data_IF_352745303477
#
_entry.id   IF_352745303477
#
_cell.length_a   1.000
_cell.length_b   1.000
_cell.length_c   1.000
_cell.angle_alpha   90.00
_cell.angle_beta   90.00
_cell.angle_gamma   90.00
#
_symmetry.space_group_name_H-M   'P 1'
#
loop_
_entity.id
_entity.type
_entity.pdbx_description
1 polymer ?
#
# COMPACT_ATOMS: atom_id res chain seq x y z
N UNK A 1 -14.04 9.78 -5.35
CA UNK A 1 -14.14 10.85 -5.83
C UNK A 1 -13.03 11.83 -4.53
N UNK A 2 -11.55 11.47 -4.65
CA UNK A 2 -10.87 12.43 -3.40
C UNK A 2 -9.51 11.88 -4.43
N UNK A 3 -9.12 11.75 -5.68
CA UNK A 3 -7.66 11.81 -6.35
C UNK A 3 -7.66 13.13 -6.30
N UNK A 4 -8.51 13.92 -7.67
CA UNK A 4 -8.46 15.13 -7.75
C UNK A 4 -8.05 16.28 -7.05
N UNK A 5 -8.57 15.62 -5.53
CA UNK A 5 -8.26 16.99 -4.34
C UNK A 5 -6.68 16.70 -3.95
N UNK A 6 -6.13 15.68 -3.76
CA UNK A 6 -4.53 15.66 -3.52
C UNK A 6 -3.93 16.09 -4.64
N UNK A 7 -4.20 16.29 -5.71
CA UNK A 7 -3.74 16.19 -7.01
C UNK A 7 -3.90 17.61 -7.19
N UNK A 8 -4.62 18.54 -7.18
CA UNK A 8 -4.88 19.49 -7.10
C UNK A 8 -3.78 20.82 -5.78
N UNK A 9 -3.77 20.23 -4.43
CA UNK A 9 -3.17 20.22 -3.69
C UNK A 9 -1.38 20.26 -3.94
N UNK A 10 -1.14 18.78 -4.54
CA UNK A 10 0.23 19.44 -5.21
C UNK A 10 0.55 20.13 -5.83
N UNK A 11 -0.46 19.99 -7.20
CA UNK A 11 -0.19 21.40 -8.14
C UNK A 11 0.59 22.42 -7.14
N UNK A 12 -0.24 22.99 -6.40
CA UNK A 12 -0.52 24.16 -5.53
C UNK A 12 1.06 24.11 -4.72
N UNK A 13 1.69 23.16 -4.21
CA UNK A 13 2.57 22.56 -3.59
C UNK A 13 3.90 23.75 -4.77
N UNK A 14 3.44 23.04 -5.54
CA UNK A 14 4.71 23.66 -6.59
C UNK A 14 5.25 24.79 -6.81
N UNK A 15 4.56 25.64 -6.68
CA UNK A 15 3.83 27.12 -7.19
C UNK A 15 3.89 27.80 -5.70
N UNK A 16 4.52 27.58 -4.93
CA UNK A 16 4.90 28.29 -3.57
C UNK A 16 5.74 27.82 -2.93
N UNK A 17 7.03 27.80 -3.50
CA UNK A 17 8.27 27.37 -2.67
C UNK A 17 8.68 28.37 -1.84
N UNK A 18 8.28 29.41 -0.81
CA UNK A 18 8.49 29.76 0.13
C UNK A 18 7.38 29.29 1.00
N UNK A 19 6.21 28.77 0.98
CA UNK A 19 5.09 27.90 1.60
C UNK A 19 5.54 27.03 2.49
N UNK A 20 6.07 25.68 2.08
CA UNK A 20 6.19 24.50 1.85
C UNK A 20 8.00 23.95 2.45
N UNK A 21 8.16 23.60 2.48
CA UNK A 21 9.40 22.58 2.76
C UNK A 21 9.89 20.91 3.21
N UNK A 22 10.76 20.29 2.35
CA UNK A 22 10.83 19.25 2.06
C UNK A 22 12.21 18.73 2.78
N UNK A 23 12.38 17.61 3.44
CA UNK A 23 13.16 16.78 3.97
C UNK A 23 13.47 15.30 3.01
N UNK A 24 14.47 15.02 2.59
CA UNK A 24 14.37 13.24 2.07
C UNK A 24 15.93 12.93 2.42
N UNK A 25 15.46 11.81 3.28
CA UNK A 25 15.89 10.69 3.94
C UNK A 25 15.96 9.25 3.38
N UNK A 26 17.35 8.98 2.89
CA UNK A 26 17.66 7.69 2.25
C UNK A 26 17.54 6.50 3.36
N UNK A 27 17.51 5.30 2.98
CA UNK A 27 16.77 4.02 3.84
C UNK A 27 17.91 2.79 2.80
N UNK A 28 18.93 2.79 3.28
CA UNK A 28 19.83 1.87 2.58
C UNK A 28 20.58 0.28 4.17
N UNK A 29 20.61 -0.21 3.49
CA UNK A 29 20.39 -1.47 2.94
C UNK A 29 19.43 -1.82 3.25
N UNK A 30 18.66 -2.39 2.26
CA UNK A 30 17.02 -3.18 2.06
C UNK A 30 17.26 -4.32 1.47
N UNK A 31 16.67 -5.86 1.95
CA UNK A 31 16.91 -6.95 1.17
C UNK A 31 16.23 -7.26 -0.10
N UNK A 32 15.07 -6.33 -0.57
CA UNK A 32 13.96 -6.48 -1.32
C UNK A 32 14.09 -4.83 -2.11
N UNK A 33 14.14 -4.06 -1.37
CA UNK A 33 13.90 -2.88 -2.10
C UNK A 33 15.19 -1.99 -2.78
N UNK A 34 16.15 -2.84 -2.27
CA UNK A 34 17.89 -2.03 -2.18
C UNK A 34 17.90 -0.99 -1.60
N UNK A 35 17.01 -0.06 -1.98
CA UNK A 35 17.02 1.46 -1.01
C UNK A 35 15.75 2.23 -1.45
N UNK A 36 15.52 3.44 -0.51
CA UNK A 36 13.98 4.08 -0.86
C UNK A 36 14.80 5.06 -0.49
N UNK A 37 13.65 6.52 -0.73
CA UNK A 37 13.69 7.93 -0.47
C UNK A 37 12.29 8.06 0.12
N UNK A 38 12.51 8.40 1.87
CA UNK A 38 11.60 8.95 2.45
C UNK A 38 11.58 10.27 2.15
N UNK A 39 10.56 10.85 1.77
CA UNK A 39 10.57 12.07 2.17
C UNK A 39 9.56 13.07 3.01
N UNK A 40 9.64 13.48 3.75
CA UNK A 40 8.57 14.51 4.55
C UNK A 40 8.79 15.86 3.94
N UNK A 41 7.30 15.86 3.98
CA UNK A 41 7.02 17.47 2.94
C UNK A 41 5.92 18.29 3.99
N UNK A 42 6.28 19.51 4.83
CA UNK A 42 5.91 20.55 5.53
C UNK A 42 5.30 21.49 4.63
N UNK A 43 3.90 21.62 4.87
CA UNK A 43 2.84 22.67 4.29
C UNK A 43 2.14 23.89 5.35
N UNK A 44 2.19 24.88 5.25
CA UNK A 44 1.81 25.68 6.25
C UNK A 44 0.14 25.86 6.06
N UNK A 45 -0.25 25.28 4.17
CA UNK A 45 -2.14 25.34 4.48
C UNK A 45 -2.56 24.18 4.63
N UNK A 46 -1.97 22.73 4.91
CA UNK A 46 -2.11 21.80 5.01
C UNK A 46 -2.12 21.63 6.71
N UNK A 47 -0.86 22.40 7.47
CA UNK A 47 -1.37 22.55 9.00
C UNK A 47 -0.62 20.64 9.26
N UNK A 48 -0.32 20.44 8.30
CA UNK A 48 0.93 18.96 8.86
C UNK A 48 2.20 18.70 7.77
N UNK A 49 2.84 17.80 8.53
CA UNK A 49 4.01 17.17 7.59
C UNK A 49 3.82 15.64 6.85
N UNK A 50 3.53 15.71 5.77
CA UNK A 50 3.33 14.87 5.39
C UNK A 50 4.23 13.85 4.78
N UNK A 51 4.44 12.42 4.88
CA UNK A 51 5.35 11.54 4.65
C UNK A 51 5.14 10.77 3.39
N UNK A 52 5.74 10.65 2.19
CA UNK A 52 6.21 9.73 1.32
C UNK A 52 6.86 9.09 1.58
N UNK A 53 7.02 7.79 0.08
CA UNK A 53 8.11 6.90 -0.19
C UNK A 53 8.15 6.66 -1.40
N UNK A 54 9.78 6.73 -1.94
CA UNK A 54 9.80 6.81 -3.06
C UNK A 54 10.76 5.10 -3.54
N UNK A 55 10.84 4.71 -4.76
CA UNK A 55 11.61 3.55 -4.58
C UNK A 55 13.27 4.46 -5.20
N UNK A 56 14.15 3.91 -4.72
CA UNK A 56 15.91 3.97 -4.84
C UNK A 56 16.32 4.92 -3.63
N UNK A 57 17.20 5.37 -3.99
CA UNK A 57 18.25 5.90 -3.00
C UNK A 57 18.34 7.43 -3.82
N UNK A 58 17.49 8.31 -3.72
CA UNK A 58 17.37 9.68 -4.05
C UNK A 58 18.03 10.53 -3.30
N UNK A 59 18.95 11.51 -3.58
CA UNK A 59 20.05 12.36 -2.81
C UNK A 59 19.16 13.94 -2.82
N UNK A 60 19.76 14.72 -1.54
CA UNK A 60 18.94 16.36 -1.61
C UNK A 60 19.48 16.59 -2.90
N UNK A 61 18.53 17.55 -3.30
CA UNK A 61 18.09 18.32 -4.93
C UNK A 61 17.70 17.74 -6.01
N UNK A 62 17.75 16.14 -6.28
CA UNK A 62 17.49 15.00 -7.07
C UNK A 62 15.83 14.97 -7.36
N UNK A 63 15.11 15.72 -8.41
CA UNK A 63 13.87 15.66 -8.72
C UNK A 63 13.28 14.50 -8.53
N UNK A 64 11.99 14.37 -7.79
CA UNK A 64 11.15 13.32 -7.56
C UNK A 64 10.00 13.58 -8.54
N UNK A 65 9.43 12.34 -9.23
CA UNK A 65 7.93 12.95 -9.95
C UNK A 65 6.96 12.45 -8.81
N UNK A 66 5.80 13.13 -9.36
CA UNK A 66 4.37 12.68 -8.50
C UNK A 66 3.99 11.36 -8.25
N UNK A 67 4.45 10.45 -9.76
CA UNK A 67 4.09 8.98 -9.68
C UNK A 67 4.90 8.47 -9.46
N UNK A 68 6.04 9.04 -8.53
CA UNK A 68 7.11 8.09 -8.21
C UNK A 68 6.74 7.91 -6.35
N UNK A 69 6.03 8.81 -5.64
CA UNK A 69 5.76 9.61 -4.60
C UNK A 69 4.45 8.47 -4.20
N UNK A 70 4.51 7.63 -3.07
CA UNK A 70 3.87 6.73 -2.44
C UNK A 70 3.19 7.39 -1.11
N UNK A 71 1.85 7.60 -1.25
CA UNK A 71 1.42 8.31 0.37
C UNK A 71 2.06 7.67 1.28
N UNK A 72 2.65 7.55 2.72
CA UNK A 72 2.25 6.76 3.97
C UNK A 72 1.82 7.35 4.93
N UNK A 73 0.51 7.44 5.42
CA UNK A 73 -0.36 7.75 6.24
C UNK A 73 0.39 7.66 7.63
N UNK A 74 1.71 7.82 7.77
CA UNK A 74 2.70 8.35 9.06
C UNK A 74 3.21 9.39 8.96
N UNK A 75 2.38 10.16 9.26
CA UNK A 75 3.06 11.51 9.47
C UNK A 75 3.34 11.90 10.76
N UNK A 76 4.86 13.14 10.20
CA UNK A 76 5.51 13.59 11.20
C UNK A 76 4.74 15.05 11.87
N UNK A 77 5.09 14.57 13.27
CA UNK A 77 4.48 15.75 13.81
C UNK A 77 5.44 16.46 15.50
N UNK A 78 5.67 17.62 15.14
CA UNK A 78 6.56 18.50 15.90
C UNK A 78 6.05 19.12 16.85
N UNK A 79 4.44 19.27 17.01
CA UNK A 79 3.78 20.42 17.70
C UNK A 79 4.45 20.52 18.62
N UNK A 80 4.39 19.38 19.77
CA UNK A 80 4.77 19.42 21.56
C UNK A 80 6.43 20.05 21.07
N UNK A 81 7.13 20.42 20.36
CA UNK A 81 8.44 21.17 20.28
C UNK A 81 8.04 22.68 20.98
N UNK A 82 8.95 22.79 22.30
CA UNK A 82 8.76 24.01 23.11
C UNK A 82 9.98 25.40 22.18
N UNK A 83 10.84 24.88 21.06
CA UNK A 83 11.86 25.39 20.62
C UNK A 83 12.42 24.53 19.17
N UNK A 84 13.36 25.21 18.44
CA UNK A 84 14.14 24.99 17.38
C UNK A 84 14.79 23.60 17.69
N UNK A 85 15.63 23.32 19.11
CA UNK A 85 16.62 22.33 19.30
C UNK A 85 15.44 21.07 19.38
N UNK A 86 14.42 21.03 19.88
CA UNK A 86 13.72 20.07 20.54
C UNK A 86 12.86 19.48 19.07
N UNK A 87 12.52 20.36 18.28
CA UNK A 87 12.00 20.10 17.09
C UNK A 87 13.07 19.46 16.04
N UNK A 88 13.93 19.75 16.68
CA UNK A 88 15.17 18.89 15.70
C UNK A 88 15.30 17.59 16.25
N UNK A 89 15.04 17.66 17.28
CA UNK A 89 15.16 16.02 18.59
C UNK A 89 14.50 15.39 17.73
N UNK A 90 13.12 15.57 18.08
CA UNK A 90 11.82 15.14 17.87
C UNK A 90 11.62 14.60 16.41
N UNK A 91 12.71 15.54 15.49
CA UNK A 91 12.34 15.32 14.13
C UNK A 91 13.37 14.10 13.63
N UNK A 92 14.22 13.90 14.19
CA UNK A 92 15.29 12.69 14.35
C UNK A 92 14.90 11.75 14.85
N UNK A 93 14.27 11.47 16.03
CA UNK A 93 13.94 10.10 16.64
C UNK A 93 12.21 9.53 15.52
N UNK A 94 11.57 10.63 15.69
CA UNK A 94 9.80 9.97 14.40
C UNK A 94 11.10 9.64 13.27
N UNK A 95 12.14 10.06 12.64
CA UNK A 95 12.43 9.76 11.17
C UNK A 95 13.35 8.45 11.75
N UNK A 96 14.05 8.29 12.22
CA UNK A 96 14.80 6.98 12.84
C UNK A 96 13.76 5.90 13.20
N UNK A 97 12.55 6.23 14.00
CA UNK A 97 11.18 5.65 13.66
C UNK A 97 10.59 4.83 12.87
N UNK A 98 10.56 5.50 12.09
CA UNK A 98 9.72 5.54 10.63
C UNK A 98 10.98 4.34 10.01
N UNK A 99 12.14 5.44 9.54
CA UNK A 99 13.49 4.21 8.81
C UNK A 99 13.19 2.89 9.49
N UNK A 100 13.48 2.44 10.43
CA UNK A 100 13.52 1.12 11.48
C UNK A 100 12.50 0.36 11.28
N UNK A 101 10.99 0.79 11.19
CA UNK A 101 10.10 0.44 10.40
C UNK A 101 9.80 -0.59 9.32
N UNK A 102 10.48 0.63 8.31
CA UNK A 102 10.52 0.19 6.48
C UNK A 102 11.76 -1.20 6.87
N UNK A 103 12.54 -0.69 7.35
CA UNK A 103 14.07 -1.88 7.22
C UNK A 103 12.65 -3.07 7.64
N UNK A 104 12.46 -3.48 8.96
CA UNK A 104 11.49 -4.21 9.39
C UNK A 104 10.35 -4.80 8.13
N UNK A 105 10.04 -4.05 7.45
CA UNK A 105 9.21 -4.33 6.49
C UNK A 105 9.29 -4.60 5.15
N UNK A 106 10.73 -4.52 5.05
CA UNK A 106 11.06 -5.12 3.68
C UNK A 106 12.02 -6.89 3.83
N UNK A 107 12.59 -6.44 5.53
CA UNK A 107 12.98 -7.75 5.99
C UNK A 107 11.81 -8.93 6.13
N UNK A 108 10.22 -8.37 6.96
CA UNK A 108 9.15 -9.45 6.99
C UNK A 108 9.12 -9.83 5.45
N UNK A 109 8.50 -8.78 4.76
CA UNK A 109 8.14 -9.24 3.43
C UNK A 109 9.28 -10.14 2.63
N UNK A 110 10.89 -10.00 2.64
CA UNK A 110 11.90 -11.03 1.98
C UNK A 110 11.21 -12.49 2.99
N UNK A 111 11.32 -12.28 4.41
CA UNK A 111 11.29 -13.86 4.38
C UNK A 111 9.45 -14.53 4.23
N UNK A 112 8.73 -13.75 3.62
CA UNK A 112 7.50 -13.93 3.05
C UNK A 112 7.68 -14.72 1.58
N UNK A 113 9.12 -14.80 0.92
CA UNK A 113 8.87 -14.76 -0.41
C UNK A 113 9.42 -16.70 -0.81
N UNK A 114 10.06 -17.41 0.09
CA UNK A 114 10.07 -18.41 -0.01
C UNK A 114 8.91 -19.20 0.33
N UNK A 115 7.81 -19.10 1.60
CA UNK A 115 6.94 -19.58 1.50
C UNK A 115 5.73 -19.39 0.47
N UNK A 116 5.84 -18.21 -0.29
CA UNK A 116 4.95 -17.54 -1.43
C UNK A 116 5.32 -18.32 -2.67
N UNK A 117 6.79 -18.54 -2.87
CA UNK A 117 6.82 -19.30 -4.04
C UNK A 117 6.87 -20.83 -3.70
N UNK A 118 7.10 -21.46 -2.42
CA UNK A 118 6.41 -22.84 -2.48
C UNK A 118 5.48 -23.52 -2.72
N UNK A 119 4.46 -22.18 -2.14
CA UNK A 119 2.68 -22.93 -1.71
C UNK A 119 2.23 -22.32 -3.24
N UNK A 120 2.45 -21.61 -4.06
CA UNK A 120 1.87 -20.59 -5.50
C UNK A 120 2.13 -21.97 -6.57
N UNK A 121 3.53 -22.36 -5.82
CA UNK A 121 4.57 -23.26 -7.11
C UNK A 121 4.76 -22.16 -8.51
N UNK A 122 5.01 -20.58 -8.17
CA UNK A 122 5.58 -19.87 -9.13
C UNK A 122 6.34 -19.26 -8.64
N UNK A 123 7.63 -18.44 -9.41
CA UNK A 123 8.55 -17.91 -9.37
C UNK A 123 7.88 -16.52 -9.08
N UNK A 124 8.34 -16.13 -7.61
CA UNK A 124 7.69 -14.60 -7.24
C UNK A 124 8.68 -13.47 -8.08
N UNK A 125 8.07 -12.39 -8.13
CA UNK A 125 8.70 -10.91 -8.72
C UNK A 125 8.47 -10.05 -7.31
N UNK A 126 9.39 -9.06 -7.70
CA UNK A 126 9.46 -8.26 -6.58
C UNK A 126 8.59 -7.32 -7.46
N UNK A 127 7.87 -6.15 -7.22
CA UNK A 127 7.06 -5.53 -7.67
C UNK A 127 7.32 -4.43 -6.93
N UNK A 128 7.75 -3.17 -7.81
CA UNK A 128 8.17 -1.43 -7.25
C UNK A 128 7.51 -0.39 -7.71
N UNK A 129 6.13 -1.05 -8.64
CA UNK A 129 5.33 -0.05 -8.48
C UNK A 129 4.52 0.57 -7.69
N UNK A 130 4.11 1.75 -7.78
CA UNK A 130 3.80 2.52 -6.71
C UNK A 130 1.93 2.05 -6.48
N UNK A 131 1.79 1.86 -7.52
CA UNK A 131 0.15 1.56 -7.82
C UNK A 131 0.09 -0.39 -7.82
N UNK A 132 -0.61 -0.59 -7.33
CA UNK A 132 -0.97 -2.46 -7.39
C UNK A 132 -2.48 -2.44 -8.34
N UNK A 133 -2.06 -3.55 -8.79
CA UNK A 133 -3.47 -3.87 -9.86
C UNK A 133 -4.40 -4.71 -8.48
N UNK A 134 -4.50 -4.38 -7.23
CA UNK A 134 -5.70 -4.74 -6.13
C UNK A 134 -6.01 -4.00 -5.15
N UNK A 135 -6.97 -3.63 -5.00
CA UNK A 135 -7.46 -2.71 -3.74
C UNK A 135 -7.00 -3.24 -2.14
N UNK A 136 -6.13 -2.33 -1.48
CA UNK A 136 -6.06 -2.83 -0.34
C UNK A 136 -6.91 -2.08 0.65
N UNK A 137 -7.14 -3.14 1.91
CA UNK A 137 -8.39 -2.34 3.14
C UNK A 137 -7.23 -1.81 4.07
N UNK A 138 -6.20 -1.79 3.66
CA UNK A 138 -4.85 -0.62 4.33
C UNK A 138 -3.94 -0.29 4.00
N UNK A 139 -3.62 1.02 4.14
CA UNK A 139 -2.13 1.69 2.98
C UNK A 139 -1.02 1.13 3.25
N UNK A 140 -0.42 1.07 2.15
CA UNK A 140 0.87 0.61 2.11
C UNK A 140 1.86 1.67 2.71
N UNK A 141 3.12 0.49 3.18
CA UNK A 141 4.18 1.35 4.35
C UNK A 141 5.57 1.44 3.16
N UNK A 142 5.04 0.11 2.28
CA UNK A 142 6.68 0.21 1.64
C UNK A 142 5.93 0.04 -0.06
N UNK A 143 6.65 0.74 -1.06
CA UNK A 143 6.01 0.81 -2.69
C UNK A 143 6.54 -0.54 -3.05
N UNK A 144 7.14 -1.59 -2.00
CA UNK A 144 7.64 -2.81 -2.86
C UNK A 144 6.85 -3.97 -1.99
N UNK A 145 6.02 -4.81 -3.12
CA UNK A 145 5.02 -6.16 -2.95
C UNK A 145 6.26 -7.03 -3.67
N UNK A 146 5.80 -8.77 -2.97
CA UNK A 146 5.69 -9.35 -3.70
C UNK A 146 4.96 -10.39 -4.75
N UNK A 147 4.73 -10.38 -5.71
CA UNK A 147 3.89 -11.25 -6.70
C UNK A 147 3.99 -12.44 -7.35
N UNK A 148 3.59 -13.50 -7.05
CA UNK A 148 2.85 -14.44 -8.10
C UNK A 148 2.45 -14.10 -9.72
N UNK A 149 3.09 -14.09 -10.33
CA UNK A 149 2.25 -13.42 -11.65
C UNK A 149 1.13 -14.68 -12.00
N UNK A 150 1.53 -15.88 -11.87
CA UNK A 150 0.93 -17.23 -12.07
C UNK A 150 -0.52 -16.81 -11.33
N UNK A 151 -0.25 -17.10 -10.28
CA UNK A 151 -1.27 -16.86 -9.02
C UNK A 151 -2.10 -15.65 -9.13
N UNK A 152 -1.67 -14.56 -9.51
CA UNK A 152 -2.05 -13.30 -9.54
C UNK A 152 -2.35 -13.07 -8.24
N UNK A 153 -1.27 -13.78 -7.00
CA UNK A 153 -1.52 -13.22 -5.63
C UNK A 153 -0.12 -12.11 -5.18
N UNK A 154 -0.43 -11.22 -4.80
CA UNK A 154 0.53 -10.36 -3.95
C UNK A 154 0.58 -9.90 -2.57
N UNK A 155 1.44 -9.77 -2.41
CA UNK A 155 1.88 -9.47 -0.91
C UNK A 155 2.46 -8.41 -0.73
N UNK A 156 2.43 -7.18 0.43
CA UNK A 156 2.75 -6.27 0.85
C UNK A 156 2.92 -5.95 2.16
N UNK A 157 3.72 -5.10 2.83
CA UNK A 157 3.38 -4.56 3.91
C UNK A 157 2.33 -3.45 4.13
N UNK A 158 1.78 -3.38 4.86
CA UNK A 158 0.23 -2.51 4.84
C UNK A 158 0.68 -1.85 6.80
N UNK A 159 0.55 -0.65 6.61
CA UNK A 159 0.13 0.35 7.96
C UNK A 159 -1.15 0.88 7.94
N UNK A 160 -1.59 1.19 9.16
CA UNK A 160 -2.29 2.07 9.45
C UNK A 160 -1.97 3.41 9.61
N UNK A 161 -3.15 4.19 9.78
CA UNK A 161 -2.56 6.14 10.15
C UNK A 161 -2.98 6.35 11.36
N UNK A 162 -1.24 6.79 11.25
CA UNK A 162 -1.23 7.18 13.07
C UNK A 162 0.06 8.25 12.86
N UNK A 163 0.23 9.22 13.75
CA UNK A 163 1.22 10.02 13.72
C UNK A 163 2.80 9.33 14.44
N UNK A 164 3.73 9.72 14.31
CA UNK A 164 5.03 9.36 14.29
C UNK A 164 5.54 9.69 15.69
N UNK A 165 4.68 10.67 15.98
CA UNK A 165 4.97 10.88 17.94
C UNK A 165 4.91 9.88 18.61
N UNK A 166 3.45 9.33 17.99
CA UNK A 166 2.59 7.88 18.71
C UNK A 166 3.99 6.83 18.76
N UNK A 167 4.87 6.63 18.44
CA UNK A 167 5.47 5.72 18.01
C UNK A 167 5.93 4.83 16.49
N UNK A 168 6.85 3.99 16.66
CA UNK A 168 6.66 3.16 15.17
C UNK A 168 5.35 2.88 14.70
N UNK A 169 4.84 2.93 13.03
CA UNK A 169 3.62 2.52 12.65
C UNK A 169 3.30 1.27 12.72
N UNK A 170 1.74 1.40 13.35
CA UNK A 170 1.14 -0.56 13.17
C UNK A 170 1.06 -1.12 11.93
N UNK A 171 1.82 -2.08 11.95
CA UNK A 171 2.12 -3.02 10.70
C UNK A 171 1.03 -4.58 10.95
N UNK A 172 0.38 -4.74 9.48
CA UNK A 172 0.37 -6.22 8.97
C UNK A 172 1.29 -6.68 7.52
N UNK A 173 1.13 -7.48 7.31
CA UNK A 173 1.10 -7.89 5.52
C UNK A 173 -0.23 -8.30 5.01
N UNK A 174 -0.39 -7.54 4.29
CA UNK A 174 -1.57 -8.01 3.18
C UNK A 174 -1.23 -8.73 2.25
N UNK A 175 -2.19 -9.70 2.05
CA UNK A 175 -2.13 -11.08 1.08
C UNK A 175 -3.38 -10.69 0.03
N UNK A 176 -3.36 -10.64 -1.20
CA UNK A 176 -4.52 -10.51 -2.05
C UNK A 176 -4.14 -10.84 -3.47
N UNK A 177 -5.40 -11.11 -3.77
CA UNK A 177 -5.41 -11.37 -5.25
C UNK A 177 -6.83 -10.50 -5.59
N UNK A 178 -7.34 -10.52 -6.93
CA UNK A 178 -8.58 -9.87 -7.78
C UNK A 178 -9.98 -10.29 -6.41
N UNK A 179 -10.38 -9.26 -6.13
CA UNK A 179 -11.43 -9.40 -5.29
C UNK A 179 -11.20 -9.94 -3.90
N UNK A 180 -10.21 -10.43 -3.31
CA UNK A 180 -10.42 -11.30 -2.18
C UNK A 180 -8.42 -10.65 -1.60
N UNK A 181 -9.20 -9.81 -0.16
CA UNK A 181 -7.73 -9.75 0.48
C UNK A 181 -7.96 -9.75 1.68
N UNK A 182 -6.89 -10.05 2.26
CA UNK A 182 -5.99 -10.41 4.06
C UNK A 182 -5.37 -9.68 4.60
N UNK A 183 -5.27 -9.05 5.64
CA UNK A 183 -4.44 -8.64 6.27
C UNK A 183 -3.68 -9.86 7.89
N UNK A 184 -2.82 -9.42 7.74
CA UNK A 184 -2.32 -10.60 8.91
C UNK A 184 -1.41 -9.85 9.61
N UNK A 185 -1.27 -9.98 11.15
CA UNK A 185 -0.37 -9.73 12.07
C UNK A 185 0.50 -10.24 11.48
N UNK A 186 2.04 -9.61 11.81
CA UNK A 186 3.44 -9.81 11.12
C UNK A 186 4.00 -10.87 12.15
N UNK A 187 3.81 -11.15 13.51
CA UNK A 187 4.22 -12.25 14.11
C UNK A 187 3.63 -13.76 13.41
N UNK A 188 2.72 -13.76 12.89
CA UNK A 188 2.01 -14.67 12.06
C UNK A 188 3.37 -15.50 11.76
N UNK A 189 3.02 -16.88 11.27
CA UNK A 189 3.75 -17.95 10.13
C UNK A 189 3.09 -17.77 9.27
N UNK A 190 4.30 -17.17 8.00
CA UNK A 190 3.69 -16.84 6.31
C UNK A 190 3.17 -18.21 5.82
N UNK A 191 3.48 -19.37 5.93
CA UNK A 191 3.08 -20.35 5.29
C UNK A 191 1.54 -21.10 5.54
N UNK A 192 1.56 -20.64 7.16
CA UNK A 192 0.04 -20.78 7.49
C UNK A 192 -0.82 -19.60 6.75
N UNK A 193 -0.41 -18.71 7.04
CA UNK A 193 -1.47 -17.22 6.38
C UNK A 193 -1.08 -17.63 5.23
N UNK A 194 -0.72 -17.63 4.33
CA UNK A 194 -0.79 -17.78 2.85
C UNK A 194 -1.50 -19.62 2.68
N UNK A 195 -1.66 -20.37 3.18
CA UNK A 195 -2.36 -21.84 3.21
C UNK A 195 -4.09 -21.26 3.44
N UNK A 196 -3.98 -20.37 4.61
CA UNK A 196 -5.63 -20.02 4.84
C UNK A 196 -5.81 -18.66 3.90
N UNK A 197 -5.16 -18.23 3.24
CA UNK A 197 -5.61 -17.10 1.88
C UNK A 197 -6.21 -18.18 0.76
N UNK A 198 -4.93 -19.51 0.68
CA UNK A 198 -5.46 -19.89 -0.86
C UNK A 198 -6.88 -20.42 -0.39
N UNK A 199 -7.34 -21.13 0.60
CA UNK A 199 -8.72 -21.19 1.17
C UNK A 199 -9.25 -20.76 0.34
N UNK A 200 -9.63 -19.52 1.18
CA UNK A 200 -10.06 -18.46 1.42
C UNK A 200 -10.43 -17.77 -0.15
N UNK A 201 -9.32 -17.74 -1.06
CA UNK A 201 -9.59 -17.48 -2.51
C UNK A 201 -10.24 -18.51 -3.11
N UNK A 202 -9.80 -19.69 -2.99
CA UNK A 202 -10.48 -21.14 -3.76
C UNK A 202 -12.16 -21.21 -3.68
N UNK A 203 -12.60 -20.70 -2.08
CA UNK A 203 -14.09 -20.43 -1.61
C UNK A 203 -14.81 -19.19 -2.24
N UNK A 204 -14.16 -17.90 -2.17
CA UNK A 204 -14.55 -17.11 -3.21
C UNK A 204 -14.70 -17.44 -4.63
N UNK A 205 -13.67 -17.77 -5.33
CA UNK A 205 -13.65 -17.92 -7.00
C UNK A 205 -14.88 -19.17 -7.03
N UNK A 206 -15.17 -20.28 -6.27
CA UNK A 206 -16.14 -21.06 -6.33
C UNK A 206 -17.64 -20.65 -6.03
N UNK A 207 -17.81 -19.53 -4.97
CA UNK A 207 -19.22 -18.91 -4.74
C UNK A 207 -19.18 -18.15 -6.63
N UNK A 208 -18.11 -16.96 -6.38
CA UNK A 208 -18.49 -16.23 -7.60
C UNK A 208 -18.83 -17.34 -9.17
N UNK A 209 -18.38 -18.20 -9.38
CA UNK A 209 -18.57 -19.02 -10.45
C UNK A 209 -20.08 -19.31 -10.42
N UNK A 210 -20.84 -20.05 -8.89
CA UNK A 210 -22.19 -20.35 -8.85
C UNK A 210 -22.66 -19.51 -9.24
N UNK A 211 -22.42 -17.94 -8.84
CA UNK A 211 -23.12 -16.80 -9.22
C UNK A 211 -23.37 -16.44 -10.70
N UNK A 212 -22.20 -16.29 -11.09
CA UNK A 212 -22.02 -16.53 -12.49
C UNK A 212 -23.35 -17.20 -13.50
N UNK A 213 -22.72 -18.27 -13.43
CA UNK A 213 -24.43 -19.44 -13.82
C UNK A 213 -25.13 -19.01 -13.36
N UNK A 214 -25.91 -18.61 -11.91
CA UNK A 214 -27.10 -18.20 -11.96
C UNK A 214 -27.34 -17.23 -12.72
N UNK A 215 -26.66 -16.00 -12.62
CA UNK A 215 -26.59 -14.74 -13.70
C UNK A 215 -26.97 -15.31 -15.32
N UNK A 216 -26.24 -15.93 -15.99
CA UNK A 216 -26.27 -16.63 -17.10
C UNK A 216 -27.46 -17.74 -17.20
N UNK A 217 -28.03 -18.00 -16.27
CA UNK A 217 -29.26 -18.94 -16.67
C UNK A 217 -30.52 -17.76 -16.78
N UNK A 218 -30.30 -16.51 -15.53
CA UNK A 218 -31.42 -15.83 -15.52
C UNK A 218 -31.91 -15.20 -16.57
N UNK A 219 -30.74 -14.88 -17.19
CA UNK A 219 -30.54 -14.35 -18.52
C UNK A 219 -31.22 -14.92 -19.70
N UNK A 220 -30.83 -15.94 -19.63
CA UNK A 220 -31.17 -17.36 -21.06
C UNK A 220 -32.84 -17.68 -20.58
N UNK A 221 -33.32 -17.64 -19.75
CA UNK A 221 -34.89 -17.60 -19.48
C UNK A 221 -35.67 -16.61 -19.33
N UNK A 222 -35.13 -15.50 -19.66
CA UNK A 222 -35.55 -13.71 -19.79
C UNK A 222 -35.57 -13.64 -21.26
N UNK A 223 -34.53 -14.51 -21.81
CA UNK A 223 -34.49 -14.22 -23.27
C UNK A 223 -35.85 -15.27 -23.88
N UNK A 224 -36.13 -16.22 -23.31
CA UNK A 224 -36.65 -17.62 -23.52
C UNK A 224 -38.27 -16.44 -23.10
N UNK A 225 -38.64 -16.01 -22.18
CA UNK A 225 -39.81 -15.38 -22.31
C UNK A 225 -40.06 -14.26 -23.27
N UNK A 226 -39.12 -13.39 -23.33
CA UNK A 226 -39.33 -12.26 -24.70
C UNK A 226 -39.56 -12.93 -26.08
N UNK A 227 -38.73 -14.38 -26.17
CA UNK A 227 -39.55 -15.07 -27.15
C UNK A 227 -40.59 -15.13 -27.86
N UNK A 228 -41.25 -15.51 -26.98
CA UNK A 228 -42.99 -16.42 -27.30
C UNK A 228 -43.96 -15.60 -26.59
N UNK A 229 -44.79 -14.68 -27.61
CA UNK A 229 -45.92 -14.40 -26.24
C UNK A 229 -45.49 -13.68 -25.32
N UNK A 230 -44.68 -12.55 -24.58
CA UNK A 230 -44.70 -11.93 -23.88
C UNK A 230 -45.39 -10.61 -23.74
N UNK A 231 -46.90 -10.67 -23.70
CA UNK A 231 -47.77 -10.04 -23.24
C UNK A 231 -46.66 -8.81 -22.13
N UNK A 232 -46.65 -7.66 -22.71
CA UNK A 232 -46.11 -6.50 -21.78
C UNK A 232 -47.57 -5.98 -20.77
N UNK A 233 -47.02 -6.69 -19.88
CA UNK A 233 -47.95 -5.82 -18.52
C UNK A 233 -47.20 -4.73 -18.12
N UNK A 234 -47.82 -3.88 -18.32
CA UNK A 234 -47.26 -2.41 -17.32
C UNK A 234 -46.02 -1.66 -18.04
#
# INVERSE_FOLDING_TARGET
MNEDHSDDLLKRALLDAEAAASVALRVTPLALSEALTVVFHGRKDLGTIQTYVAHGGRGAGEAVSKDELMRVPCDLDLAEAGDREEAERLFQEQAAALRDALIGADTVLDVWREPLEDLAHDRVRVDRRIRLDIRLPAHRLLPTALVSPEKQIVVTPVCSARSLTAGRPPMGIAVGQQDVVRVYPLPDDPERCLTEFLELAAEHAHALAEQLGRQEASVQRFLELSGDDFHQTG
#
